data_IF_003666899314
#
_entry.id   IF_003666899314
#
_cell.length_a   1.000
_cell.length_b   1.000
_cell.length_c   1.000
_cell.angle_alpha   90.00
_cell.angle_beta   90.00
_cell.angle_gamma   90.00
#
_symmetry.space_group_name_H-M   'P 1'
#
loop_
_entity.id
_entity.type
_entity.pdbx_description
1 polymer ?
#
# COMPACT_ATOMS: atom_id res chain seq x y z
N UNK A 1 -25.70 19.87 6.24
CA UNK A 1 -24.99 19.14 4.84
C UNK A 1 -23.31 19.07 5.16
N UNK A 2 -22.75 18.15 6.18
CA UNK A 2 -21.71 18.14 6.37
C UNK A 2 -20.87 17.14 4.84
N UNK A 3 -19.62 17.68 5.21
CA UNK A 3 -18.42 17.06 3.50
C UNK A 3 -17.64 15.75 4.25
N UNK A 4 -18.42 14.87 3.88
CA UNK A 4 -17.43 13.57 4.34
C UNK A 4 -16.14 13.77 3.72
N UNK A 5 -15.20 13.67 4.34
CA UNK A 5 -13.89 13.69 3.66
C UNK A 5 -13.22 12.17 3.83
N UNK A 6 -13.95 11.29 3.18
CA UNK A 6 -13.13 9.88 2.85
C UNK A 6 -11.86 9.91 2.35
N UNK A 7 -10.80 9.78 3.10
CA UNK A 7 -9.45 9.93 2.06
C UNK A 7 -9.45 8.96 0.85
N UNK A 8 -9.16 9.37 -0.36
CA UNK A 8 -9.16 8.62 -1.86
C UNK A 8 -8.21 7.61 -1.09
N UNK A 9 -7.18 7.65 -0.71
CA UNK A 9 -5.90 6.48 -0.67
C UNK A 9 -5.30 6.52 0.49
N UNK A 10 -5.19 5.49 1.19
CA UNK A 10 -4.50 4.97 2.16
C UNK A 10 -3.08 4.53 2.37
N UNK A 11 -2.49 4.96 3.59
CA UNK A 11 -0.96 4.54 3.11
C UNK A 11 -0.68 3.18 3.96
N UNK A 12 -0.10 2.17 3.48
CA UNK A 12 0.29 0.97 4.21
C UNK A 12 2.02 0.64 3.95
N UNK A 13 2.28 -0.08 5.05
CA UNK A 13 3.29 -0.74 5.52
C UNK A 13 3.96 -2.00 5.20
N UNK A 14 4.13 -2.60 4.99
CA UNK A 14 4.59 -4.06 4.70
C UNK A 14 6.23 -4.46 4.79
N UNK A 15 5.90 -5.26 5.96
CA UNK A 15 7.01 -5.99 6.06
C UNK A 15 7.62 -7.10 5.24
N UNK A 16 8.70 -6.75 4.69
CA UNK A 16 9.29 -7.91 3.68
C UNK A 16 11.19 -8.18 3.64
N UNK A 17 11.64 -9.64 4.25
CA UNK A 17 12.73 -9.88 4.46
C UNK A 17 13.42 -8.26 5.65
N UNK A 18 12.98 -8.45 6.75
CA UNK A 18 13.44 -7.29 8.00
C UNK A 18 13.62 -5.89 7.49
N UNK A 19 12.77 -5.19 6.02
CA UNK A 19 12.72 -4.43 5.88
C UNK A 19 11.24 -3.89 5.57
N UNK A 20 10.80 -2.56 5.41
CA UNK A 20 9.80 -1.85 5.51
C UNK A 20 9.51 -1.25 4.07
N UNK A 21 8.33 -1.70 3.56
CA UNK A 21 8.31 -0.76 2.18
C UNK A 21 6.67 0.18 2.76
N UNK A 22 6.92 1.22 2.19
CA UNK A 22 5.66 2.05 2.09
C UNK A 22 5.09 2.56 0.67
N UNK A 23 3.90 1.70 0.67
CA UNK A 23 2.82 1.93 -0.51
C UNK A 23 1.22 2.95 -0.36
N UNK A 24 1.07 3.31 -1.08
CA UNK A 24 -0.79 4.15 -1.04
C UNK A 24 -1.30 2.76 -1.87
N UNK A 25 -2.64 2.86 -1.51
CA UNK A 25 -3.81 2.02 -2.20
C UNK A 25 -4.79 2.52 -2.03
N UNK A 26 -5.78 2.74 -2.88
CA UNK A 26 -6.93 3.37 -2.67
C UNK A 26 -7.94 2.61 -1.07
N UNK A 27 -8.73 3.39 -0.96
CA UNK A 27 -9.20 3.12 0.31
C UNK A 27 -10.57 2.02 0.12
N UNK A 28 -10.79 2.11 -0.99
CA UNK A 28 -11.69 1.28 -1.55
C UNK A 28 -11.60 0.25 -1.93
N UNK A 29 -10.76 -0.41 -2.44
CA UNK A 29 -9.37 -1.57 -2.54
C UNK A 29 -9.14 -2.37 -1.30
N UNK A 30 -8.84 -1.38 -0.06
CA UNK A 30 -8.75 -1.87 1.00
C UNK A 30 -9.97 -2.35 1.98
N UNK A 31 -11.09 -1.99 1.52
CA UNK A 31 -12.69 -2.42 1.57
C UNK A 31 -13.00 -3.51 0.96
N UNK A 32 -12.68 -3.71 0.02
CA UNK A 32 -13.22 -4.52 -0.97
C UNK A 32 -12.37 -5.79 -0.86
N UNK A 33 -10.78 -5.73 -0.51
CA UNK A 33 -9.88 -6.58 0.09
C UNK A 33 -10.38 -7.06 1.45
N UNK A 34 -11.03 -6.75 2.01
CA UNK A 34 -11.23 -6.81 3.96
C UNK A 34 -9.67 -6.46 4.21
N UNK A 35 -8.68 -5.99 3.76
CA UNK A 35 -7.33 -6.18 4.31
C UNK A 35 -7.18 -5.64 5.52
N UNK A 36 -6.40 -6.20 6.47
CA UNK A 36 -6.44 -5.98 7.61
C UNK A 36 -4.80 -6.05 8.40
N UNK A 37 -4.14 -5.23 8.90
CA UNK A 37 -2.43 -5.22 9.71
C UNK A 37 -2.54 -6.82 10.16
N UNK A 38 -1.63 -7.76 9.80
CA UNK A 38 -1.19 -8.74 9.79
C UNK A 38 -1.56 -9.86 8.32
N UNK A 39 -2.13 -9.67 7.85
CA UNK A 39 -2.26 -10.44 6.83
C UNK A 39 -1.27 -10.21 5.71
N UNK A 40 -1.03 -11.40 5.58
CA UNK A 40 0.00 -11.81 4.40
C UNK A 40 -0.70 -11.17 2.74
N UNK A 41 0.74 -10.64 2.14
CA UNK A 41 -0.01 -9.98 1.49
C UNK A 41 1.15 -10.05 0.03
N UNK A 42 0.52 -10.26 -1.91
CA UNK A 42 1.31 -10.27 -2.56
C UNK A 42 1.41 -8.78 -2.70
N UNK A 43 2.93 -8.35 -3.38
CA UNK A 43 2.97 -6.83 -4.06
C UNK A 43 3.70 -7.30 -5.31
N UNK A 44 3.17 -6.43 -6.26
CA UNK A 44 3.48 -6.40 -7.82
C UNK A 44 4.08 -4.81 -7.69
N UNK A 45 5.12 -4.88 -8.41
CA UNK A 45 5.83 -3.97 -8.59
C UNK A 45 6.00 -3.53 -9.97
N UNK A 46 5.86 -2.83 -10.72
CA UNK A 46 6.03 -2.56 -12.24
C UNK A 46 7.85 -2.43 -12.81
N UNK A 47 8.87 -3.03 -13.32
CA UNK A 47 9.45 -2.92 -12.92
C UNK A 47 10.21 -1.33 -13.91
N UNK A 48 9.80 -1.06 -14.71
CA UNK A 48 9.36 0.65 -15.16
C UNK A 48 9.62 1.69 -14.33
N UNK A 49 9.18 1.54 -13.42
CA UNK A 49 8.78 2.26 -11.88
C UNK A 49 10.34 1.81 -10.44
N UNK A 50 10.96 1.18 -11.19
CA UNK A 50 11.76 0.89 -10.16
C UNK A 50 13.61 1.85 -10.35
N UNK A 51 13.92 2.15 -9.74
CA UNK A 51 15.25 3.06 -9.81
C UNK A 51 16.32 2.29 -9.06
N UNK A 52 16.96 2.00 -9.71
CA UNK A 52 18.41 1.25 -9.06
C UNK A 52 19.46 2.29 -8.92
N UNK A 53 19.87 2.52 -7.86
CA UNK A 53 21.50 3.02 -7.31
C UNK A 53 22.59 2.22 -7.51
N UNK A 54 23.56 2.52 -7.73
CA UNK A 54 24.58 1.85 -7.48
C UNK A 54 25.68 2.21 -6.21
N UNK A 55 25.98 1.33 -5.18
CA UNK A 55 27.23 2.00 -4.51
C UNK A 55 28.85 1.82 -4.58
#
# INVERSE_FOLDING_TARGET
MGIEHDSIMASVTILHADQFFKTLIDTEELTSLNLRVGDDVIVGVKSSDVILFKI
#
